data_IF_615112220267
#
_entry.id   IF_615112220267
#
_cell.length_a   1.000
_cell.length_b   1.000
_cell.length_c   1.000
_cell.angle_alpha   90.00
_cell.angle_beta   90.00
_cell.angle_gamma   90.00
#
_symmetry.space_group_name_H-M   'P 1'
#
loop_
_entity.id
_entity.type
_entity.pdbx_description
1 polymer ?
#
# COMPACT_ATOMS: atom_id res chain seq x y z
N UNK A 1 5.13 -10.82 -32.18
CA UNK A 1 4.50 -12.33 -31.65
C UNK A 1 5.46 -12.71 -30.46
N UNK A 2 6.87 -12.35 -29.91
CA UNK A 2 7.77 -12.33 -29.06
C UNK A 2 7.42 -11.67 -27.94
N UNK A 3 7.09 -10.44 -28.40
CA UNK A 3 6.82 -9.29 -26.78
C UNK A 3 6.14 -9.43 -26.47
N UNK A 4 4.64 -10.07 -26.87
CA UNK A 4 3.04 -10.45 -26.47
C UNK A 4 3.20 -12.05 -25.80
N UNK A 5 4.16 -12.86 -25.66
CA UNK A 5 4.65 -13.94 -25.21
C UNK A 5 5.35 -13.56 -23.90
N UNK A 6 6.37 -12.04 -23.42
CA UNK A 6 6.93 -11.65 -22.38
C UNK A 6 5.92 -11.17 -21.71
N UNK A 7 5.09 -10.35 -22.20
CA UNK A 7 4.45 -9.93 -21.28
C UNK A 7 3.05 -10.25 -20.71
N UNK A 8 3.24 -11.23 -21.60
CA UNK A 8 2.17 -12.36 -20.56
C UNK A 8 2.37 -13.24 -19.79
N UNK A 9 3.93 -13.61 -19.91
CA UNK A 9 4.66 -14.40 -18.89
C UNK A 9 4.72 -13.00 -17.29
N UNK A 10 4.78 -12.00 -17.45
CA UNK A 10 4.67 -11.26 -16.46
C UNK A 10 3.40 -11.59 -15.61
N UNK A 11 2.20 -10.63 -16.88
CA UNK A 11 0.83 -11.01 -16.50
C UNK A 11 -0.01 -12.31 -15.80
N UNK A 12 0.49 -13.43 -16.54
CA UNK A 12 0.59 -14.71 -15.99
C UNK A 12 0.63 -14.68 -14.41
N UNK A 13 1.83 -14.29 -14.01
CA UNK A 13 2.32 -14.41 -12.31
C UNK A 13 1.56 -13.61 -11.55
N UNK A 14 0.90 -12.75 -12.52
CA UNK A 14 -0.18 -11.64 -11.38
C UNK A 14 -1.21 -11.87 -10.93
N UNK A 15 -1.41 -12.98 -11.62
CA UNK A 15 -2.84 -13.89 -10.61
C UNK A 15 -3.14 -13.93 -9.32
N UNK A 16 -2.78 -12.80 -8.21
CA UNK A 16 -3.55 -13.29 -6.81
C UNK A 16 -2.37 -14.41 -5.97
N UNK A 17 -1.01 -13.89 -5.97
CA UNK A 17 -0.48 -14.67 -5.50
C UNK A 17 -0.70 -13.77 -4.14
N UNK A 18 -1.53 -14.79 -3.07
CA UNK A 18 -2.11 -14.52 -1.80
C UNK A 18 -0.40 -15.07 -0.93
N UNK A 19 0.02 -13.78 -0.35
CA UNK A 19 1.53 -14.02 0.22
C UNK A 19 0.61 -15.17 1.75
N UNK A 20 1.43 -16.09 1.79
CA UNK A 20 1.49 -17.26 2.78
C UNK A 20 0.61 -18.24 2.75
N UNK A 21 -0.48 -18.82 1.27
CA UNK A 21 -1.33 -19.53 0.99
C UNK A 21 -0.46 -21.12 0.37
N UNK A 22 0.66 -20.11 -0.20
CA UNK A 22 1.72 -21.52 -0.66
C UNK A 22 2.40 -21.69 0.77
N UNK A 23 2.56 -22.93 1.18
CA UNK A 23 3.34 -23.96 2.29
C UNK A 23 4.70 -23.68 2.35
N UNK A 24 5.42 -22.92 1.74
CA UNK A 24 6.47 -22.51 1.55
C UNK A 24 7.49 -22.98 2.98
N UNK A 25 8.01 -24.07 3.55
CA UNK A 25 8.58 -24.39 4.98
C UNK A 25 9.48 -23.25 5.20
N UNK A 26 10.39 -22.42 4.57
CA UNK A 26 10.81 -21.17 5.03
C UNK A 26 10.61 -19.99 5.64
N UNK A 27 8.94 -19.49 5.01
CA UNK A 27 8.19 -18.44 5.97
C UNK A 27 7.86 -18.78 6.73
N UNK A 28 7.05 -20.06 7.37
CA UNK A 28 6.34 -20.54 8.12
C UNK A 28 7.25 -20.97 9.34
N UNK A 29 8.13 -20.42 9.32
CA UNK A 29 9.59 -20.77 10.32
C UNK A 29 9.17 -19.64 11.22
N UNK A 30 9.20 -17.84 11.15
CA UNK A 30 9.16 -17.19 12.07
C UNK A 30 7.65 -16.92 12.45
N UNK A 31 6.76 -17.21 12.08
CA UNK A 31 5.22 -17.55 11.93
C UNK A 31 5.03 -18.43 13.37
N UNK A 32 5.63 -19.64 12.93
CA UNK A 32 5.37 -20.80 14.10
C UNK A 32 6.40 -20.63 15.29
N UNK A 33 7.48 -19.69 15.42
CA UNK A 33 8.07 -19.49 16.36
C UNK A 33 7.04 -17.99 17.34
N UNK A 34 6.80 -17.61 16.82
CA UNK A 34 5.43 -16.68 17.17
C UNK A 34 4.72 -16.88 17.88
N UNK A 35 3.91 -18.47 17.40
CA UNK A 35 2.88 -19.34 18.47
C UNK A 35 3.55 -19.93 19.40
N UNK A 36 4.87 -20.38 19.40
CA UNK A 36 5.84 -20.66 20.55
C UNK A 36 5.40 -19.80 21.65
N UNK A 37 5.43 -20.51 22.82
CA UNK A 37 5.45 -20.27 24.23
C UNK A 37 4.18 -18.96 24.85
N UNK A 38 3.16 -19.35 23.90
CA UNK A 38 1.84 -18.55 24.18
C UNK A 38 0.99 -18.91 25.69
N UNK A 39 1.13 -20.41 24.98
CA UNK A 39 0.62 -20.94 26.36
C UNK A 39 1.33 -20.70 27.93
N UNK A 40 2.11 -21.09 28.32
CA UNK A 40 3.00 -20.16 29.09
C UNK A 40 3.30 -19.03 29.11
N UNK A 41 3.07 -18.22 28.63
CA UNK A 41 2.59 -16.74 28.44
C UNK A 41 1.45 -16.21 28.93
N UNK A 42 0.71 -16.91 28.63
CA UNK A 42 -0.71 -16.59 28.57
C UNK A 42 -1.18 -16.93 29.60
N UNK A 43 -0.77 -18.21 30.88
CA UNK A 43 -1.06 -18.96 31.76
C UNK A 43 -0.48 -17.86 33.04
N UNK A 44 0.84 -16.76 32.60
CA UNK A 44 1.42 -16.28 34.02
C UNK A 44 0.69 -15.22 33.86
N UNK A 45 0.21 -14.28 32.82
CA UNK A 45 -0.22 -13.40 32.62
C UNK A 45 -1.47 -13.51 33.71
N UNK A 46 -2.64 -13.97 32.88
CA UNK A 46 -4.08 -14.38 33.94
C UNK A 46 -3.79 -14.51 35.14
N UNK A 47 -2.48 -15.27 35.77
CA UNK A 47 -2.76 -15.75 37.12
C UNK A 47 -2.18 -14.27 37.73
N UNK A 48 -1.26 -13.69 37.29
CA UNK A 48 -1.17 -12.51 37.85
C UNK A 48 -2.31 -11.20 37.56
N UNK A 49 -2.84 -11.06 36.54
CA UNK A 49 -4.14 -10.11 36.90
C UNK A 49 -5.40 -10.70 37.83
N UNK A 50 -5.59 -12.17 37.49
CA UNK A 50 -6.56 -12.58 38.65
C UNK A 50 -5.64 -12.22 40.30
N UNK A 51 -4.87 -12.19 40.71
CA UNK A 51 -4.29 -12.04 41.65
C UNK A 51 -4.27 -10.20 42.17
N UNK A 52 -4.00 -9.49 41.17
CA UNK A 52 -4.20 -8.04 40.97
C UNK A 52 -5.79 -7.52 41.46
N UNK A 53 -7.07 -8.12 40.74
CA UNK A 53 -8.37 -8.21 40.81
C UNK A 53 -8.32 -7.22 39.51
N UNK A 54 -8.05 -7.57 38.71
CA UNK A 54 -8.04 -6.79 37.49
C UNK A 54 -8.76 -7.76 36.67
N UNK A 55 -10.33 -7.55 36.12
CA UNK A 55 -10.94 -8.36 35.14
C UNK A 55 -10.30 -8.00 33.69
N UNK A 56 -9.22 -9.36 33.36
CA UNK A 56 -8.61 -9.51 32.24
C UNK A 56 -9.95 -9.94 31.34
N UNK A 57 -10.97 -9.39 30.44
CA UNK A 57 -11.17 -9.85 29.39
C UNK A 57 -9.84 -10.18 28.08
N UNK A 58 -9.90 -11.44 28.09
CA UNK A 58 -8.53 -11.89 26.55
C UNK A 58 -9.37 -12.20 25.70
N UNK A 59 -8.99 -10.95 24.83
CA UNK A 59 -9.39 -11.01 23.52
C UNK A 59 -9.09 -11.64 22.56
N UNK A 60 -9.17 -12.44 21.41
CA UNK A 60 -8.25 -12.88 20.29
C UNK A 60 -8.79 -12.87 19.01
N UNK A 61 -9.50 -11.71 18.81
CA UNK A 61 -10.42 -11.15 17.43
C UNK A 61 -10.05 -9.60 17.38
N UNK A 62 -9.78 -8.68 16.07
CA UNK A 62 -9.78 -7.51 16.59
C UNK A 62 -10.83 -7.20 16.93
N UNK A 63 -12.12 -6.96 16.76
CA UNK A 63 -13.42 -6.50 17.03
C UNK A 63 -13.15 -6.95 19.04
N UNK A 64 -13.28 -7.90 19.10
CA UNK A 64 -12.88 -8.21 20.42
C UNK A 64 -12.24 -7.12 21.65
N UNK A 65 -10.77 -7.02 20.96
CA UNK A 65 -9.81 -5.80 21.27
C UNK A 65 -10.43 -4.65 21.30
N UNK A 66 -10.83 -4.10 20.17
CA UNK A 66 -11.53 -2.96 19.85
C UNK A 66 -12.27 -2.52 20.74
N UNK A 67 -13.32 -3.75 20.81
CA UNK A 67 -14.81 -3.50 22.37
C UNK A 67 -13.82 -3.40 23.55
N UNK A 68 -12.61 -3.56 23.95
CA UNK A 68 -12.07 -3.37 25.16
C UNK A 68 -11.59 -2.13 25.44
N UNK A 69 -11.32 -1.57 23.79
CA UNK A 69 -10.57 -0.48 23.93
C UNK A 69 -11.36 0.30 24.26
N UNK A 70 -12.42 0.39 23.98
CA UNK A 70 -13.78 1.68 24.17
C UNK A 70 -14.18 1.26 25.47
N UNK A 71 -14.56 0.26 26.04
CA UNK A 71 -14.84 -0.17 27.45
C UNK A 71 -13.87 0.37 28.28
N UNK A 72 -12.64 0.40 28.16
CA UNK A 72 -11.17 1.28 28.47
C UNK A 72 -11.29 2.41 28.70
N UNK A 73 -11.70 3.21 27.85
CA UNK A 73 -12.10 4.84 27.43
C UNK A 73 -13.35 5.34 28.01
N UNK A 74 -14.44 4.44 28.17
CA UNK A 74 -15.64 4.34 28.68
C UNK A 74 -15.52 4.94 30.38
N UNK A 75 -14.86 3.57 30.96
CA UNK A 75 -15.06 3.00 32.18
C UNK A 75 -13.96 3.81 32.81
N UNK A 76 -12.89 4.69 31.77
CA UNK A 76 -12.07 5.77 32.55
C UNK A 76 -13.01 7.27 32.72
N UNK A 77 -13.46 7.47 31.44
CA UNK A 77 -14.13 8.36 31.68
C UNK A 77 -15.52 8.51 32.80
N UNK A 78 -16.03 7.50 33.26
CA UNK A 78 -17.17 7.26 34.42
C UNK A 78 -16.17 7.24 35.65
N UNK A 79 -15.26 6.85 35.61
CA UNK A 79 -14.19 6.82 37.51
C UNK A 79 -13.37 8.10 37.18
N UNK A 80 -13.33 9.06 35.99
CA UNK A 80 -13.01 10.44 36.26
C UNK A 80 -14.57 11.49 36.91
N UNK A 81 -15.53 10.97 36.43
CA UNK A 81 -16.83 11.60 36.89
C UNK A 81 -16.99 11.20 38.22
N UNK A 82 -17.12 9.67 38.37
CA UNK A 82 -17.92 8.80 39.95
C UNK A 82 -16.41 9.43 40.97
N UNK A 83 -15.34 9.15 40.55
CA UNK A 83 -14.18 9.29 41.69
C UNK A 83 -14.35 10.56 42.32
N UNK A 84 -15.00 12.31 41.35
CA UNK A 84 -15.05 13.12 41.63
C UNK A 84 -15.86 13.36 42.59
N UNK A 85 -17.37 12.43 42.08
CA UNK A 85 -18.84 12.47 43.04
C UNK A 85 -18.61 11.79 44.53
N UNK A 86 -17.54 10.87 44.36
CA UNK A 86 -18.00 10.08 45.69
C UNK A 86 -17.00 9.94 46.87
N UNK A 87 -15.85 10.97 45.95
CA UNK A 87 -14.50 11.23 47.17
C UNK A 87 -15.12 12.84 47.86
N UNK A 88 -16.12 13.71 47.04
CA UNK A 88 -16.22 15.17 47.56
C UNK A 88 -16.81 14.89 48.61
N UNK A 89 -17.98 13.77 49.41
CA UNK A 89 -18.32 13.52 50.29
C UNK A 89 -17.17 13.19 51.66
N UNK A 90 -16.74 13.27 51.66
CA UNK A 90 -15.12 12.52 52.72
C UNK A 90 -14.36 13.41 52.57
N UNK A 91 -14.01 14.39 53.47
CA UNK A 91 -13.09 15.01 54.53
C UNK A 91 -11.84 15.75 53.29
N UNK A 92 -11.70 16.82 53.94
CA UNK A 92 -10.62 18.00 53.65
C UNK A 92 -10.21 18.80 52.43
N UNK A 93 -10.28 20.18 52.44
CA UNK A 93 -9.74 21.11 51.55
C UNK A 93 -8.41 21.40 50.58
N UNK A 94 -7.53 20.77 51.63
CA UNK A 94 -5.96 21.45 51.48
C UNK A 94 -4.99 20.58 50.79
N UNK A 95 -5.60 18.82 50.81
CA UNK A 95 -5.15 17.77 49.83
C UNK A 95 -6.13 17.17 48.83
N UNK A 96 -7.04 18.39 48.24
CA UNK A 96 -7.51 18.06 47.67
C UNK A 96 -7.24 18.53 45.69
N UNK A 97 -6.39 19.44 45.69
CA UNK A 97 -5.33 20.21 44.67
C UNK A 97 -4.50 19.13 44.24
N UNK A 98 -3.55 18.77 44.93
CA UNK A 98 -2.52 17.58 44.17
C UNK A 98 -2.87 16.58 44.10
N UNK A 99 -3.98 15.68 44.56
CA UNK A 99 -4.44 14.59 44.20
C UNK A 99 -5.51 14.54 43.06
N UNK A 100 -6.56 15.88 43.09
CA UNK A 100 -7.35 15.80 42.30
C UNK A 100 -6.25 16.07 40.82
N UNK A 101 -5.10 16.59 40.94
CA UNK A 101 -4.47 16.68 39.86
C UNK A 101 -3.65 15.50 39.93
N UNK A 102 -3.39 14.52 40.20
CA UNK A 102 -3.03 13.20 40.40
C UNK A 102 -3.87 12.04 39.40
N UNK A 103 -5.25 11.93 40.23
CA UNK A 103 -6.33 11.69 39.33
C UNK A 103 -6.58 11.67 37.85
N UNK A 104 -6.39 12.94 37.69
CA UNK A 104 -6.52 13.60 36.24
C UNK A 104 -5.58 13.34 35.53
N UNK A 105 -3.79 13.50 35.99
CA UNK A 105 -3.34 12.86 35.30
C UNK A 105 -2.95 11.77 34.98
N UNK A 106 -3.69 10.85 35.63
CA UNK A 106 -3.45 9.43 35.54
C UNK A 106 -4.81 8.86 34.60
N UNK A 107 -5.84 9.59 34.42
CA UNK A 107 -6.92 9.26 33.71
C UNK A 107 -6.35 9.86 32.49
N UNK A 108 -5.58 11.00 32.15
CA UNK A 108 -4.88 11.41 30.88
C UNK A 108 -4.17 11.12 30.18
N UNK A 109 -2.93 10.26 31.49
CA UNK A 109 -1.76 9.66 30.52
C UNK A 109 -2.43 8.18 29.82
N UNK A 110 -4.08 7.79 31.12
CA UNK A 110 -4.67 6.35 30.22
C UNK A 110 -4.91 6.76 28.90
N UNK A 111 -5.67 7.44 28.83
CA UNK A 111 -6.74 7.71 27.68
C UNK A 111 -5.57 8.20 26.53
N UNK A 112 -4.13 8.98 26.49
CA UNK A 112 -2.97 9.14 25.86
C UNK A 112 -2.57 7.60 25.38
N UNK A 113 -2.39 6.86 26.07
CA UNK A 113 -1.44 5.32 26.10
C UNK A 113 -2.66 4.92 25.05
N UNK A 114 -4.15 5.02 25.62
CA UNK A 114 -4.95 4.42 24.97
C UNK A 114 -4.89 4.41 23.15
N UNK A 115 -5.15 6.14 23.51
CA UNK A 115 -4.88 6.44 21.82
C UNK A 115 -3.64 6.03 21.25
N UNK A 116 -2.86 6.24 21.64
CA UNK A 116 -1.87 5.83 21.09
C UNK A 116 -1.12 4.17 20.71
N UNK A 117 -2.02 3.52 21.25
CA UNK A 117 -2.12 2.37 21.64
C UNK A 117 -3.24 1.57 20.19
N UNK A 118 -4.34 2.33 19.98
CA UNK A 118 -5.03 2.10 18.43
C UNK A 118 -4.66 2.37 17.38
N UNK A 119 -3.67 3.75 17.54
CA UNK A 119 -3.23 3.63 16.14
C UNK A 119 -1.81 3.11 16.20
N UNK A 120 -1.26 2.51 17.06
CA UNK A 120 -0.26 1.36 16.60
C UNK A 120 -0.92 0.00 16.26
N UNK A 121 -2.09 -0.45 16.99
CA UNK A 121 -3.31 -1.67 16.49
C UNK A 121 -3.40 -1.70 14.99
N UNK A 122 -4.29 -0.41 14.85
CA UNK A 122 -4.32 -0.04 13.42
C UNK A 122 -3.40 -0.17 12.36
N UNK A 123 -2.37 0.23 12.48
CA UNK A 123 -1.15 0.08 11.69
C UNK A 123 -0.45 -1.62 11.47
N UNK A 124 -0.52 -2.35 13.10
CA UNK A 124 -0.05 -3.67 12.88
C UNK A 124 -1.38 -4.68 12.73
N UNK A 125 -2.70 -4.15 12.51
CA UNK A 125 -3.57 -5.00 12.02
C UNK A 125 -3.32 -5.42 10.41
N UNK A 126 -3.40 -4.70 9.58
CA UNK A 126 -2.89 -4.96 8.50
C UNK A 126 -1.37 -5.79 8.23
N UNK A 127 -0.74 -6.03 8.95
CA UNK A 127 0.24 -7.20 9.38
C UNK A 127 -0.30 -8.67 9.48
N UNK A 128 -1.28 -8.31 10.84
CA UNK A 128 -2.22 -9.71 11.34
C UNK A 128 -3.01 -9.87 10.11
N UNK A 129 -3.74 -9.12 9.58
CA UNK A 129 -4.46 -9.74 8.04
C UNK A 129 -3.64 -10.44 7.23
N UNK A 130 -2.83 -9.37 6.62
CA UNK A 130 -1.90 -10.78 5.72
C UNK A 130 -1.36 -11.94 6.15
N UNK A 131 -1.41 -12.27 7.74
CA UNK A 131 -0.60 -13.48 7.78
C UNK A 131 -1.44 -14.06 8.52
N UNK A 132 -2.89 -13.69 8.96
CA UNK A 132 -3.97 -14.49 9.03
C UNK A 132 -4.25 -15.76 8.12
N UNK A 133 -4.13 -15.70 6.71
CA UNK A 133 -4.20 -16.06 5.79
C UNK A 133 -3.34 -17.49 5.51
N UNK A 134 -2.20 -17.37 6.23
CA UNK A 134 -1.51 -18.02 6.13
C UNK A 134 -1.71 -19.59 7.05
N UNK A 135 -2.71 -19.15 8.23
CA UNK A 135 -3.05 -20.83 8.61
C UNK A 135 -3.79 -20.26 10.04
N UNK A 136 -4.41 -20.86 10.58
CA UNK A 136 -5.57 -20.96 11.85
C UNK A 136 -4.54 -20.72 12.98
N UNK A 137 -4.94 -19.71 13.89
CA UNK A 137 -4.29 -19.20 14.83
C UNK A 137 -3.51 -18.14 15.25
N UNK A 138 -2.63 -17.62 13.78
CA UNK A 138 -1.85 -16.22 13.77
C UNK A 138 -2.59 -15.22 14.69
N UNK A 139 -4.02 -15.13 13.57
CA UNK A 139 -4.58 -13.41 14.57
C UNK A 139 -4.72 -13.61 15.32
N UNK A 140 -5.24 -15.27 16.24
CA UNK A 140 -6.11 -14.99 17.79
C UNK A 140 -4.55 -14.64 18.89
N UNK A 141 -3.42 -15.51 18.18
CA UNK A 141 -1.90 -15.30 19.25
C UNK A 141 -1.27 -13.90 18.90
N UNK A 142 -1.78 -12.65 17.74
CA UNK A 142 -1.65 -11.35 17.63
C UNK A 142 -2.31 -10.82 18.65
N UNK A 143 -3.84 -11.21 18.68
CA UNK A 143 -4.67 -10.47 19.19
C UNK A 143 -4.83 -10.55 20.66
N UNK A 144 -4.68 -12.08 20.96
CA UNK A 144 -4.91 -12.64 22.57
C UNK A 144 -3.43 -11.58 23.39
N UNK A 145 -1.99 -11.50 22.68
CA UNK A 145 -0.70 -11.15 22.83
C UNK A 145 -1.15 -9.16 23.22
N UNK A 146 -1.50 -9.17 22.56
CA UNK A 146 -2.04 -7.39 22.20
C UNK A 146 -3.39 -6.72 23.45
N UNK A 147 -3.88 -8.16 23.87
CA UNK A 147 -5.59 -7.84 25.16
C UNK A 147 -4.41 -8.14 26.07
N UNK A 148 -3.77 -8.40 26.19
CA UNK A 148 -3.00 -9.12 27.58
C UNK A 148 -1.91 -7.84 27.89
N UNK A 149 -1.79 -7.24 26.69
CA UNK A 149 -0.28 -6.24 27.46
C UNK A 149 -1.66 -5.15 27.44
N UNK A 150 -2.28 -4.93 26.95
CA UNK A 150 -3.25 -3.64 27.07
C UNK A 150 -3.48 -3.34 28.10
N UNK A 151 -3.92 -4.67 28.92
CA UNK A 151 -4.84 -5.47 30.18
C UNK A 151 -3.34 -4.79 31.30
N UNK A 152 -2.36 -5.05 31.21
CA UNK A 152 -1.12 -4.72 32.04
C UNK A 152 -0.52 -3.53 32.00
N UNK A 153 -0.86 -3.31 30.82
CA UNK A 153 -0.15 -1.59 31.09
C UNK A 153 -0.93 -0.27 31.70
N UNK A 154 -1.96 -0.63 31.11
CA UNK A 154 -3.59 0.38 31.70
C UNK A 154 -2.86 0.23 33.09
N UNK A 155 -2.87 -0.68 33.68
CA UNK A 155 -3.32 -1.14 35.67
C UNK A 155 -1.95 -0.90 35.96
N UNK A 156 -0.60 -0.88 35.68
CA UNK A 156 0.14 -0.56 36.05
C UNK A 156 1.29 0.96 35.26
N UNK A 157 1.42 0.72 34.44
CA UNK A 157 2.38 1.81 33.80
C UNK A 157 2.14 2.86 33.08
N UNK A 158 0.99 3.61 33.48
CA UNK A 158 0.16 4.83 32.86
C UNK A 158 1.53 6.18 33.17
N UNK A 159 2.45 6.44 34.14
CA UNK A 159 3.31 6.90 34.54
C UNK A 159 5.23 7.63 33.30
N UNK A 160 4.68 5.97 32.52
CA UNK A 160 5.81 5.95 32.25
C UNK A 160 5.58 6.63 30.22
N UNK A 161 6.13 8.04 30.66
CA UNK A 161 6.09 8.48 28.95
C UNK A 161 6.77 7.93 28.40
N UNK A 162 8.17 7.36 28.73
CA UNK A 162 9.14 6.97 27.54
C UNK A 162 8.43 5.37 26.51
N UNK A 163 7.87 4.42 26.99
CA UNK A 163 7.02 3.79 27.12
C UNK A 163 6.04 4.01 25.55
N UNK A 164 5.66 5.54 26.19
CA UNK A 164 4.47 5.50 25.11
C UNK A 164 4.99 6.15 24.24
N UNK A 165 6.14 6.49 23.90
CA UNK A 165 6.89 7.54 23.05
C UNK A 165 7.50 6.44 21.90
N UNK A 166 7.94 5.25 22.79
CA UNK A 166 8.35 3.63 21.71
C UNK A 166 7.25 3.47 21.47
N UNK A 167 6.17 3.28 21.90
CA UNK A 167 5.15 2.61 20.71
C UNK A 167 4.60 3.75 19.89
N UNK A 168 4.54 5.04 20.45
CA UNK A 168 4.25 5.95 18.78
C UNK A 168 5.31 6.16 18.30
N UNK A 169 6.38 5.85 18.31
CA UNK A 169 7.58 5.70 17.82
C UNK A 169 7.55 4.29 16.71
N UNK A 170 7.10 3.34 17.08
CA UNK A 170 6.82 1.95 16.73
C UNK A 170 5.82 1.82 15.80
N UNK A 171 4.50 2.52 15.89
CA UNK A 171 3.31 3.15 15.48
C UNK A 171 3.56 4.01 13.70
N UNK A 172 4.58 4.90 14.05
CA UNK A 172 4.85 5.67 13.24
C UNK A 172 5.61 4.79 11.94
N UNK A 173 6.55 3.90 12.38
CA UNK A 173 7.38 3.32 11.34
C UNK A 173 6.80 2.09 10.79
N UNK A 174 5.87 1.58 11.15
CA UNK A 174 5.11 0.59 10.47
C UNK A 174 4.48 1.05 8.55
N UNK A 175 4.73 1.03 7.57
CA UNK A 175 4.54 1.61 6.38
C UNK A 175 3.31 0.82 6.16
N UNK A 176 2.30 1.41 5.37
CA UNK A 176 1.02 0.73 5.02
C UNK A 176 0.87 -0.64 4.34
N UNK A 177 0.73 -1.38 4.87
CA UNK A 177 1.09 -2.86 4.10
C UNK A 177 0.40 -3.81 3.82
N UNK A 178 -1.15 -3.06 3.79
CA UNK A 178 -2.19 -3.80 3.00
C UNK A 178 -2.14 -3.35 2.12
N UNK A 179 -1.49 -2.41 1.75
CA UNK A 179 -1.35 -2.13 0.09
C UNK A 179 -0.01 -2.80 -0.84
N UNK A 180 0.61 -3.08 -0.44
CA UNK A 180 2.25 -3.57 -0.61
C UNK A 180 2.28 -5.07 -1.25
N UNK A 181 1.05 -5.60 -0.41
CA UNK A 181 0.91 -7.33 -0.84
C UNK A 181 0.37 -7.27 -2.05
N UNK A 182 -0.88 -6.36 -2.38
CA UNK A 182 -1.38 -6.75 -3.94
C UNK A 182 -0.47 -5.87 -4.85
N UNK A 183 0.20 -5.09 -4.76
CA UNK A 183 1.54 -4.19 -5.88
C UNK A 183 2.60 -4.65 -6.42
N UNK A 184 3.31 -5.64 -4.94
CA UNK A 184 4.51 -6.37 -5.20
C UNK A 184 4.32 -7.41 -4.34
N UNK A 185 3.83 -8.92 -4.92
CA UNK A 185 4.35 -9.87 -4.51
C UNK A 185 5.81 -10.38 -4.65
N UNK A 186 6.40 -10.08 -3.87
CA UNK A 186 7.84 -11.04 -3.74
C UNK A 186 8.10 -11.57 -2.22
N UNK A 187 9.07 -12.59 -2.15
CA UNK A 187 9.25 -13.73 -1.10
C UNK A 187 9.83 -13.05 -0.19
N UNK A 188 11.15 -12.28 -0.20
CA UNK A 188 11.66 -11.34 0.70
C UNK A 188 11.07 -10.44 1.26
N UNK A 189 9.40 -9.83 0.64
CA UNK A 189 8.90 -8.58 1.01
C UNK A 189 8.24 -9.47 2.42
N UNK A 190 7.50 -10.75 1.74
CA UNK A 190 7.12 -11.48 2.65
C UNK A 190 7.66 -12.47 3.89
N UNK A 191 8.67 -12.87 3.59
CA UNK A 191 9.75 -12.90 5.02
C UNK A 191 9.97 -11.82 5.95
N UNK A 192 10.45 -10.31 5.07
CA UNK A 192 9.96 -9.37 6.21
C UNK A 192 9.10 -9.04 7.01
N UNK A 193 7.84 -9.38 6.31
CA UNK A 193 6.53 -9.19 6.86
C UNK A 193 6.42 -10.53 8.16
N UNK A 194 6.67 -11.22 7.89
CA UNK A 194 6.80 -12.58 8.45
C UNK A 194 7.69 -12.39 9.78
N UNK A 195 8.78 -11.95 9.64
CA UNK A 195 9.63 -11.27 11.05
C UNK A 195 9.04 -10.13 11.69
N UNK A 196 8.42 -9.04 10.48
CA UNK A 196 8.29 -8.16 11.97
C UNK A 196 7.26 -8.83 12.63
N UNK A 197 5.93 -9.37 12.09
CA UNK A 197 4.94 -9.99 12.80
C UNK A 197 5.40 -10.79 14.11
N UNK A 198 6.49 -11.52 13.88
CA UNK A 198 7.17 -12.40 15.30
C UNK A 198 7.47 -11.43 16.15
N UNK A 199 8.76 -9.65 15.77
CA UNK A 199 8.99 -9.08 16.53
C UNK A 199 8.17 -8.80 17.46
N UNK A 200 7.25 -7.84 16.80
CA UNK A 200 5.63 -7.27 17.68
C UNK A 200 5.52 -8.24 18.79
N UNK A 201 5.08 -9.30 18.48
CA UNK A 201 4.64 -10.53 19.50
C UNK A 201 5.13 -10.34 20.92
N UNK A 202 7.32 -10.72 20.25
CA UNK A 202 8.06 -10.48 21.24
C UNK A 202 8.14 -9.32 21.96
N UNK A 203 8.18 -8.46 21.40
CA UNK A 203 8.25 -7.23 22.07
C UNK A 203 7.11 -6.68 23.28
N UNK A 204 5.43 -7.52 22.43
CA UNK A 204 4.68 -7.10 23.27
C UNK A 204 4.78 -8.20 25.12
N UNK A 205 4.84 -9.70 24.70
CA UNK A 205 5.42 -10.24 25.55
C UNK A 205 6.28 -9.58 26.49
N UNK A 206 7.67 -9.78 25.90
CA UNK A 206 8.47 -8.88 26.90
C UNK A 206 8.22 -7.72 27.90
N UNK A 207 7.58 -6.80 27.01
CA UNK A 207 6.99 -5.49 28.13
C UNK A 207 5.90 -6.21 28.24
N UNK A 208 4.69 -6.79 28.19
CA UNK A 208 3.84 -7.34 29.11
C UNK A 208 4.36 -7.88 30.99
N UNK A 209 5.28 -8.89 30.07
CA UNK A 209 6.21 -9.36 31.53
C UNK A 209 7.52 -8.25 32.51
N UNK A 210 7.85 -8.04 31.61
CA UNK A 210 8.35 -6.52 32.59
C UNK A 210 7.73 -6.12 33.30
N UNK A 211 6.28 -5.23 33.23
CA UNK A 211 5.30 -4.77 33.45
C UNK A 211 4.87 -5.73 34.77
N UNK A 212 4.72 -6.79 34.37
CA UNK A 212 4.06 -7.64 35.59
C UNK A 212 5.37 -7.91 36.66
N UNK A 213 6.69 -7.98 36.36
CA UNK A 213 7.75 -8.36 37.39
C UNK A 213 8.12 -7.17 38.24
N UNK A 214 8.11 -6.29 37.54
CA UNK A 214 8.31 -5.16 38.29
C UNK A 214 7.65 -4.13 38.95
N UNK A 215 7.25 -3.57 40.50
CA UNK A 215 6.73 -2.47 40.37
C UNK A 215 7.33 -0.88 40.27
N UNK A 216 6.66 -0.25 39.42
CA UNK A 216 7.10 1.21 38.85
C UNK A 216 7.68 2.03 39.88
N UNK A 217 7.54 1.71 41.27
CA UNK A 217 8.16 2.37 42.13
C UNK A 217 9.93 2.61 41.84
N UNK A 218 10.11 1.12 41.75
CA UNK A 218 11.67 0.77 41.67
C UNK A 218 12.23 1.36 40.43
N UNK A 219 11.57 1.83 39.15
CA UNK A 219 11.83 2.46 37.93
C UNK A 219 12.33 3.80 38.50
N UNK A 220 11.46 4.59 39.35
CA UNK A 220 11.44 6.26 39.02
C UNK A 220 12.92 5.86 39.91
N UNK A 221 13.21 5.36 41.25
CA UNK A 221 14.43 5.15 42.07
C UNK A 221 15.85 5.16 41.28
N UNK A 222 16.02 4.56 40.59
CA UNK A 222 17.04 3.76 39.33
C UNK A 222 17.21 4.26 38.12
N UNK A 223 17.68 5.34 37.96
CA UNK A 223 17.57 6.47 36.51
C UNK A 223 17.89 5.39 34.92
N UNK A 224 18.28 4.30 35.21
CA UNK A 224 18.32 3.43 33.68
C UNK A 224 17.91 2.09 34.48
N UNK A 225 16.60 1.58 34.12
CA UNK A 225 16.23 0.19 33.77
C UNK A 225 17.34 -0.88 33.21
N UNK A 226 17.06 -2.29 33.55
CA UNK A 226 17.27 -2.86 32.29
C UNK A 226 16.89 -3.13 31.31
N UNK A 227 17.08 -1.97 30.12
CA UNK A 227 16.54 -1.76 29.09
C UNK A 227 17.11 -2.61 27.44
N UNK A 228 18.00 -3.29 27.68
CA UNK A 228 18.55 -4.27 27.12
C UNK A 228 17.52 -5.10 26.49
N UNK A 229 16.53 -5.54 26.56
CA UNK A 229 15.65 -6.22 25.90
C UNK A 229 14.67 -5.65 24.89
N UNK A 230 14.04 -4.53 25.78
CA UNK A 230 13.02 -3.98 24.92
C UNK A 230 13.19 -2.62 23.94
N UNK A 231 14.02 -1.76 24.04
CA UNK A 231 14.83 -0.75 23.46
C UNK A 231 15.77 -1.67 21.95
N UNK A 232 16.41 -2.83 22.41
CA UNK A 232 16.77 -3.62 21.09
C UNK A 232 15.69 -4.37 20.85
N UNK A 233 14.48 -5.07 20.84
CA UNK A 233 13.57 -5.62 20.03
C UNK A 233 13.02 -4.33 19.49
N UNK A 234 12.46 -3.14 20.06
CA UNK A 234 12.08 -2.07 19.46
C UNK A 234 13.08 -1.64 17.78
N UNK A 235 14.35 -1.32 18.17
CA UNK A 235 15.10 -1.69 17.31
C UNK A 235 15.07 -1.77 16.37
N UNK A 236 15.21 -3.15 16.31
CA UNK A 236 15.14 -4.71 15.82
C UNK A 236 13.90 -4.42 14.81
N UNK A 237 12.98 -3.89 15.31
CA UNK A 237 11.28 -4.23 14.47
C UNK A 237 11.39 -2.55 13.69
N UNK A 238 12.09 -1.36 14.18
CA UNK A 238 12.21 -0.06 13.36
C UNK A 238 13.61 -0.72 11.91
N UNK A 239 14.80 -1.36 12.22
CA UNK A 239 15.09 -1.77 11.04
C UNK A 239 14.65 -2.44 10.32
N UNK A 240 13.99 -3.78 10.65
CA UNK A 240 13.04 -4.92 9.73
C UNK A 240 12.31 -4.27 8.80
N UNK A 241 11.34 -2.68 9.55
CA UNK A 241 10.26 -2.08 8.79
C UNK A 241 11.03 -1.26 7.92
N UNK A 242 12.10 -0.34 8.04
CA UNK A 242 13.08 -0.14 7.02
C UNK A 242 13.41 -0.99 5.50
N UNK A 243 13.72 -2.35 5.90
CA UNK A 243 14.49 -2.82 5.11
C UNK A 243 13.14 -3.04 4.34
N UNK A 244 12.14 -3.55 4.66
CA UNK A 244 10.41 -3.72 4.02
C UNK A 244 10.38 -2.32 3.20
N UNK A 245 10.68 -1.39 3.51
CA UNK A 245 10.45 0.05 2.93
C UNK A 245 11.47 -0.03 1.55
N UNK A 246 12.57 -0.49 2.24
CA UNK A 246 13.09 -0.52 1.03
C UNK A 246 13.60 -1.43 -0.06
N UNK A 247 13.55 -2.70 0.23
CA UNK A 247 12.44 -3.35 -0.76
C UNK A 247 11.03 -2.99 -1.13
N UNK A 248 10.25 -2.58 -1.01
CA UNK A 248 9.34 -1.76 -1.74
C UNK A 248 9.71 -0.80 -2.46
N UNK A 249 10.63 -0.08 -2.42
CA UNK A 249 11.39 1.06 -2.79
C UNK A 249 11.94 0.60 -4.38
N UNK A 250 13.17 -0.28 -4.19
CA UNK A 250 13.77 -1.16 -5.08
C UNK A 250 13.04 -2.13 -6.20
N UNK A 251 11.12 -2.67 -5.85
CA UNK A 251 10.87 -3.14 -6.70
C UNK A 251 9.80 -2.15 -7.30
N UNK A 252 9.39 -0.56 -6.74
CA UNK A 252 9.07 0.57 -7.36
C UNK A 252 9.58 0.61 -8.81
N UNK A 253 11.23 0.78 -8.32
CA UNK A 253 12.18 1.53 -9.38
C UNK A 253 12.34 0.61 -10.46
N UNK A 254 12.17 -0.70 -10.60
CA UNK A 254 12.06 -1.93 -10.91
C UNK A 254 11.26 -1.72 -12.16
N UNK A 255 9.91 -1.76 -11.57
CA UNK A 255 8.44 -1.33 -12.31
C UNK A 255 8.33 -0.20 -13.20
N UNK A 256 9.06 1.16 -12.56
CA UNK A 256 9.60 1.93 -13.33
C UNK A 256 10.10 1.99 -14.54
N UNK A 257 11.04 1.41 -14.36
CA UNK A 257 12.50 1.47 -15.64
C UNK A 257 11.90 0.86 -16.43
N UNK A 258 10.60 -0.59 -16.19
CA UNK A 258 10.15 -1.69 -17.02
C UNK A 258 8.92 -0.88 -17.82
N UNK A 259 7.74 0.38 -17.28
CA UNK A 259 6.97 0.89 -18.44
C UNK A 259 8.00 1.96 -18.82
N UNK A 260 9.23 2.40 -18.25
CA UNK A 260 9.86 3.34 -19.27
C UNK A 260 10.35 2.25 -20.35
N UNK A 261 10.97 1.19 -20.38
CA UNK A 261 11.37 0.39 -21.45
C UNK A 261 10.14 0.22 -22.68
N UNK A 262 8.94 -0.07 -22.20
CA UNK A 262 7.75 -0.21 -22.61
C UNK A 262 7.43 0.94 -23.59
N UNK A 263 7.23 1.76 -22.81
CA UNK A 263 7.17 3.50 -23.80
C UNK A 263 7.86 4.01 -24.36
N UNK A 264 9.27 3.32 -24.14
CA UNK A 264 10.26 3.60 -25.58
C UNK A 264 10.19 2.89 -26.65
N UNK A 265 10.00 1.40 -26.31
CA UNK A 265 10.11 0.69 -27.24
C UNK A 265 8.47 1.22 -28.18
N UNK A 266 7.04 1.68 -27.94
CA UNK A 266 5.93 1.92 -28.70
C UNK A 266 5.95 3.12 -29.10
N UNK A 267 7.15 4.15 -28.22
CA UNK A 267 7.38 5.12 -28.95
C UNK A 267 8.22 5.19 -30.20
N UNK A 268 8.95 4.12 -30.44
CA UNK A 268 10.10 4.25 -31.86
C UNK A 268 8.98 3.06 -32.62
N UNK A 269 8.27 2.61 -32.02
CA UNK A 269 7.52 1.58 -33.38
C UNK A 269 6.15 2.86 -33.65
N UNK A 270 5.83 3.76 -32.81
CA UNK A 270 4.97 4.63 -33.49
C UNK A 270 5.33 5.44 -34.41
N UNK A 271 6.83 6.04 -33.85
CA UNK A 271 7.61 6.47 -34.79
C UNK A 271 8.04 6.13 -36.23
N UNK A 272 8.30 4.98 -36.25
CA UNK A 272 8.39 3.81 -37.59
C UNK A 272 7.45 3.87 -38.55
N UNK A 273 6.30 4.22 -38.02
CA UNK A 273 4.98 3.55 -38.30
C UNK A 273 4.36 5.02 -39.17
N UNK A 274 4.88 5.98 -38.65
CA UNK A 274 4.36 7.29 -38.47
C UNK A 274 5.38 7.64 -40.42
N UNK A 275 6.90 7.11 -40.13
CA UNK A 275 7.29 6.97 -41.60
C UNK A 275 7.30 7.07 -42.11
N UNK A 276 6.74 5.28 -42.00
CA UNK A 276 6.10 4.56 -43.10
C UNK A 276 4.91 5.47 -43.78
N UNK A 277 3.74 5.85 -43.17
CA UNK A 277 2.49 6.35 -43.29
C UNK A 277 3.00 7.47 -44.15
N UNK A 278 3.96 8.67 -43.80
CA UNK A 278 4.48 9.85 -44.35
C UNK A 278 5.29 9.43 -45.94
N UNK A 279 6.11 8.40 -45.97
CA UNK A 279 6.60 7.90 -46.93
C UNK A 279 5.43 7.41 -48.63
N UNK A 280 4.42 6.62 -47.80
CA UNK A 280 3.52 6.26 -48.19
C UNK A 280 2.62 7.26 -49.13
N UNK A 281 2.41 8.21 -48.37
CA UNK A 281 1.70 9.56 -48.46
C UNK A 281 2.42 10.52 -49.47
N UNK A 282 3.44 10.95 -49.20
CA UNK A 282 4.38 11.55 -50.34
C UNK A 282 4.36 10.90 -51.83
N UNK A 283 4.31 9.45 -51.85
CA UNK A 283 4.28 8.00 -53.06
C UNK A 283 3.22 8.57 -53.54
N UNK A 284 2.33 8.60 -52.87
CA UNK A 284 0.24 9.15 -53.62
C UNK A 284 0.43 10.33 -54.04
N UNK A 285 0.50 11.64 -53.02
CA UNK A 285 1.05 12.65 -53.66
C UNK A 285 1.76 12.90 -54.88
N UNK A 286 3.10 12.33 -55.23
CA UNK A 286 3.87 12.40 -56.59
C UNK A 286 3.02 11.60 -57.69
N UNK A 287 2.14 10.20 -57.45
CA UNK A 287 1.27 9.69 -58.18
C UNK A 287 -0.12 10.95 -58.96
N UNK A 288 -0.72 11.20 -58.30
CA UNK A 288 -1.63 12.30 -57.94
C UNK A 288 -1.10 13.32 -58.90
N UNK A 289 -0.03 13.64 -58.78
CA UNK A 289 0.47 15.15 -59.70
C UNK A 289 1.54 14.36 -60.97
N UNK A 290 1.50 13.01 -61.21
CA UNK A 290 1.97 12.70 -62.62
C UNK A 290 0.07 12.66 -63.20
N UNK A 291 -0.58 12.10 -62.55
CA UNK A 291 -1.63 11.67 -63.67
C UNK A 291 -2.57 13.16 -63.43
N UNK A 292 -2.58 13.88 -63.04
CA UNK A 292 -2.73 15.15 -63.14
C UNK A 292 -1.99 15.91 -64.30
N UNK A 293 -1.02 15.98 -64.19
CA UNK A 293 -0.56 16.31 -65.28
C UNK A 293 -0.44 15.45 -66.79
N UNK A 294 -0.43 14.03 -66.89
CA UNK A 294 -1.41 13.51 -67.87
C UNK A 294 -2.85 13.58 -68.42
N UNK A 295 -3.28 14.00 -67.53
CA UNK A 295 -5.13 14.94 -67.72
C UNK A 295 -4.68 15.69 -68.50
N UNK A 296 -3.42 16.94 -68.17
CA UNK A 296 -3.38 18.40 -68.70
C UNK A 296 -3.03 17.73 -70.55
N UNK A 297 -2.14 17.24 -70.14
CA UNK A 297 -1.80 16.70 -71.68
C UNK A 297 -2.42 15.82 -72.46
N UNK A 298 -3.66 15.07 -71.68
CA UNK A 298 -4.72 14.32 -72.84
C UNK A 298 -5.22 15.42 -73.47
N UNK A 299 -5.68 16.37 -72.45
CA UNK A 299 -6.88 17.62 -72.96
C UNK A 299 -6.71 18.37 -73.90
N UNK A 300 -4.93 18.90 -73.76
CA UNK A 300 -4.01 19.89 -74.90
C UNK A 300 -4.01 18.98 -76.29
N UNK A 301 -4.01 17.34 -76.17
CA UNK A 301 -4.16 16.79 -77.23
C UNK A 301 -5.60 16.57 -77.82
N UNK A 302 -6.55 16.19 -76.96
CA UNK A 302 -7.87 16.83 -77.60
C UNK A 302 -8.35 17.50 -78.36
N UNK A 303 -8.16 19.03 -77.85
CA UNK A 303 -8.28 20.27 -78.21
C UNK A 303 -7.64 20.27 -79.48
N UNK A 304 -6.05 19.77 -79.85
CA UNK A 304 -5.62 20.32 -80.78
C UNK A 304 -6.22 19.19 -81.95
N UNK A 305 -6.68 18.02 -81.45
CA UNK A 305 -7.37 17.20 -82.63
C UNK A 305 -8.46 17.38 -83.30
N UNK A 306 -9.23 18.13 -81.94
CA UNK A 306 -10.58 18.87 -82.10
C UNK A 306 -10.22 20.22 -83.89
N UNK A 307 -9.55 21.05 -83.37
CA UNK A 307 -9.00 22.06 -83.67
C UNK A 307 -8.74 21.46 -85.56
N UNK A 308 -7.87 20.48 -85.65
CA UNK A 308 -7.08 19.85 -86.75
C UNK A 308 -9.13 19.41 -87.59
N UNK A 309 -9.38 18.55 -86.69
CA UNK A 309 -10.88 18.44 -87.37
C UNK A 309 -11.73 19.11 -88.16
N UNK A 310 -11.95 20.34 -87.22
CA UNK A 310 -12.66 21.47 -87.50
C UNK A 310 -12.00 22.49 -88.94
N UNK A 311 -10.56 22.18 -88.95
CA UNK A 311 -9.96 22.93 -89.68
C UNK A 311 -9.78 22.07 -91.35
N UNK A 312 -9.77 20.79 -91.21
CA UNK A 312 -10.00 19.83 -92.37
C UNK A 312 -11.53 19.67 -92.66
N UNK A 313 -12.30 19.69 -91.97
CA UNK A 313 -14.00 20.25 -92.68
C UNK A 313 -14.12 21.12 -92.97
N UNK A 314 -13.26 22.64 -92.59
CA UNK A 314 -14.02 23.44 -93.34
C UNK A 314 -13.19 23.20 -94.82
N UNK A 315 -11.79 22.68 -94.92
CA UNK A 315 -11.18 22.72 -96.01
C UNK A 315 -12.28 21.92 -97.18
N UNK A 316 -12.30 20.45 -96.94
CA UNK A 316 -13.50 19.79 -97.40
C UNK A 316 -14.63 21.01 -97.97
N UNK A 317 -15.60 21.63 -97.05
CA UNK A 317 -16.34 22.73 -97.50
C UNK A 317 -16.08 23.51 -98.42
N UNK A 318 -15.18 24.12 -98.16
CA UNK A 318 -14.73 24.97 -99.18
C UNK A 318 -14.02 24.34 -100.66
N UNK A 319 -13.89 23.60 -100.67
CA UNK A 319 -13.46 22.64 -101.79
C UNK A 319 -14.87 22.07 -102.48
N UNK A 320 -15.89 21.72 -102.10
CA UNK A 320 -17.31 21.46 -101.84
C UNK A 320 -18.12 22.62 -103.20
N UNK A 321 -17.83 24.06 -102.04
CA UNK A 321 -18.35 25.13 -102.13
C UNK A 321 -17.57 25.40 -104.21
N UNK A 322 -16.40 25.49 -104.25
CA UNK A 322 -15.72 25.75 -105.34
C UNK A 322 -16.41 24.55 -106.58
N UNK A 323 -16.52 23.50 -106.43
CA UNK A 323 -17.18 22.67 -107.62
C UNK A 323 -18.77 22.83 -107.31
N UNK A 324 -19.04 23.61 -106.55
CA UNK A 324 -20.31 23.74 -106.90
C UNK A 324 -20.28 24.77 -107.69
N UNK A 325 -19.75 26.22 -107.62
CA UNK A 325 -19.84 26.96 -108.21
C UNK A 325 -19.30 27.43 -109.81
N UNK A 326 -18.23 26.34 -109.52
CA UNK A 326 -17.85 25.48 -111.28
C UNK A 326 -18.82 24.68 -112.20
N UNK A 327 -19.81 24.33 -111.34
CA UNK A 327 -21.08 23.98 -112.23
C UNK A 327 -21.89 24.59 -112.53
N UNK A 328 -22.13 25.71 -111.68
CA UNK A 328 -23.60 26.91 -111.84
C UNK A 328 -22.98 27.74 -113.04
N UNK A 329 -21.46 27.61 -113.71
CA UNK A 329 -21.26 28.28 -114.73
C UNK A 329 -21.52 27.84 -115.89
N UNK A 330 -22.49 27.12 -116.30
CA UNK A 330 -23.02 26.54 -117.76
C UNK A 330 -24.51 27.57 -117.91
#
# INVERSE_FOLDING_TARGET
MASHQKAAHLEESNQGKNWFKDESARQQVPLNEALQDREPFRRRIKQYLKRNGVRSQTCTTKEGLQDQLDDLSAAQLEELATGDLKRAGRQLSFYRVERVIGAKKFGHSAQNFVKVFTDFLGAYSGIISLVKNAGPGYGEVAYETMSLFLSVFVNKSLNDSKFNDLVRELSKAFPQLDQLSSIYPSSSLETSVALVYKEVIVFARQATTYFTRLSVRIWMSIGRPPSIGIDNTASTIKGKLADVNSQAMVLLHERTRAIQITLEEGQAENNKSHQQSQTEIRILQQKNDNLLQEMQYLRQQNDVMKLRYDIKTKIEDEERLERLQSNLQI
#
